data_IF_588011236405
#
_entry.id   IF_588011236405
#
_cell.length_a   1.000
_cell.length_b   1.000
_cell.length_c   1.000
_cell.angle_alpha   90.00
_cell.angle_beta   90.00
_cell.angle_gamma   90.00
#
_symmetry.space_group_name_H-M   'P 1'
#
loop_
_entity.id
_entity.type
_entity.pdbx_description
1 polymer ?
#
# COMPACT_ATOMS: atom_id res chain seq x y z
N UNK A 1 7.74 3.91 2.62
CA UNK A 1 8.51 3.52 1.23
C UNK A 1 7.28 3.71 -0.09
N UNK A 2 8.18 3.82 -0.83
CA UNK A 2 7.13 4.39 -2.25
C UNK A 2 7.65 3.12 -3.37
N UNK A 3 6.80 2.71 -4.09
CA UNK A 3 6.86 1.64 -5.12
C UNK A 3 8.82 2.16 -5.92
N UNK A 4 8.75 3.25 -6.12
CA UNK A 4 10.09 3.94 -6.41
C UNK A 4 11.09 2.91 -5.89
N UNK A 5 11.15 3.15 -4.56
CA UNK A 5 12.58 2.80 -3.83
C UNK A 5 12.43 1.58 -3.67
N UNK A 6 11.30 0.64 -3.80
CA UNK A 6 11.73 -1.20 -4.91
C UNK A 6 12.43 -0.93 -5.77
N UNK A 7 12.00 -0.55 -7.53
CA UNK A 7 12.22 -0.10 -8.20
C UNK A 7 13.97 0.64 -7.94
N UNK A 8 14.36 1.25 -7.55
CA UNK A 8 15.49 1.71 -7.35
C UNK A 8 16.50 0.45 -6.74
N UNK A 9 15.93 -0.47 -5.45
CA UNK A 9 16.85 -1.48 -5.33
C UNK A 9 16.70 -2.53 -6.40
N UNK A 10 15.86 -2.37 -7.26
CA UNK A 10 16.03 -3.94 -8.04
C UNK A 10 17.14 -3.02 -9.24
N UNK A 11 16.89 -2.08 -9.84
CA UNK A 11 17.98 -1.16 -10.28
C UNK A 11 19.14 -1.66 -10.37
N UNK A 12 19.66 -0.96 -8.93
CA UNK A 12 20.80 -1.46 -8.72
C UNK A 12 21.36 -2.68 -8.22
N UNK A 13 20.54 -3.70 -8.16
CA UNK A 13 21.15 -4.76 -8.20
C UNK A 13 20.99 -5.76 -9.47
N UNK A 14 21.16 -5.10 -10.47
CA UNK A 14 21.44 -5.21 -12.17
C UNK A 14 22.46 -5.00 -12.01
N UNK A 15 23.53 -6.36 -12.58
CA UNK A 15 24.87 -6.38 -12.86
C UNK A 15 25.62 -6.61 -11.55
N UNK A 16 25.25 -7.33 -10.76
CA UNK A 16 25.92 -7.68 -9.47
C UNK A 16 26.04 -9.23 -10.07
N UNK A 17 27.27 -10.05 -10.19
CA UNK A 17 27.36 -11.20 -10.69
C UNK A 17 27.19 -12.06 -9.39
N UNK A 18 27.19 -11.38 -7.96
CA UNK A 18 27.11 -12.42 -6.96
C UNK A 18 25.61 -12.42 -6.51
N UNK A 19 24.68 -13.80 -5.73
CA UNK A 19 23.79 -14.21 -5.85
C UNK A 19 23.48 -13.02 -4.05
N UNK A 20 22.83 -12.21 -4.28
CA UNK A 20 22.38 -11.48 -3.08
C UNK A 20 21.95 -12.01 -2.34
N UNK A 21 21.34 -12.84 -2.43
CA UNK A 21 20.15 -13.49 -1.22
C UNK A 21 18.86 -12.93 -0.92
N UNK A 22 18.15 -13.50 0.00
CA UNK A 22 17.06 -12.83 0.40
C UNK A 22 16.73 -11.58 1.02
N UNK A 23 16.13 -10.43 0.74
CA UNK A 23 16.67 -9.25 1.85
C UNK A 23 15.47 -8.50 1.93
N UNK A 24 15.11 -7.59 3.01
CA UNK A 24 14.24 -7.21 3.43
C UNK A 24 14.64 -5.73 2.89
N UNK A 25 13.20 -4.94 2.40
CA UNK A 25 13.41 -3.58 2.16
C UNK A 25 12.54 -2.66 2.80
N UNK A 26 12.82 -1.64 3.20
CA UNK A 26 11.70 -0.82 3.69
C UNK A 26 11.94 0.57 4.28
N UNK A 27 11.27 1.27 4.79
CA UNK A 27 11.08 2.40 5.69
C UNK A 27 11.20 2.30 7.16
N UNK A 28 10.86 3.03 7.88
CA UNK A 28 10.73 3.18 9.18
C UNK A 28 9.23 2.13 9.64
N UNK A 29 9.31 0.94 10.57
CA UNK A 29 8.01 0.30 11.24
C UNK A 29 6.65 1.28 11.20
N UNK A 30 5.42 0.60 10.88
CA UNK A 30 4.16 1.78 11.39
C UNK A 30 3.43 0.70 11.40
N UNK A 31 2.72 0.66 12.59
CA UNK A 31 0.97 0.32 12.64
C UNK A 31 -0.10 0.39 11.77
N UNK A 32 -0.70 -0.81 11.68
CA UNK A 32 -1.52 0.26 10.15
C UNK A 32 -2.41 1.23 11.14
N UNK A 33 -2.61 1.10 11.88
CA UNK A 33 -3.17 2.58 12.90
C UNK A 33 -2.72 4.03 12.57
N UNK A 34 -1.26 3.53 12.54
CA UNK A 34 -0.77 5.09 12.61
C UNK A 34 -0.72 5.25 10.36
N UNK A 35 -0.65 4.50 9.92
CA UNK A 35 -0.96 4.19 8.24
C UNK A 35 -1.92 4.72 8.32
N UNK A 36 -3.15 4.55 8.77
CA UNK A 36 -4.10 5.04 8.22
C UNK A 36 -4.82 6.76 8.91
N UNK A 37 -3.96 7.10 9.99
CA UNK A 37 -4.06 8.15 10.59
C UNK A 37 -3.40 9.22 9.38
N UNK A 38 -1.89 8.76 9.05
CA UNK A 38 -0.82 9.48 8.37
C UNK A 38 -1.72 9.94 6.91
N UNK A 39 -2.47 8.95 6.36
CA UNK A 39 -3.44 9.25 5.29
C UNK A 39 -4.42 10.16 5.32
N UNK A 40 -5.26 10.09 6.43
CA UNK A 40 -6.14 10.70 6.32
C UNK A 40 -6.21 12.38 6.65
N UNK A 41 -4.59 12.33 7.78
CA UNK A 41 -3.95 13.48 7.61
C UNK A 41 -3.34 14.45 6.17
N UNK A 42 -3.06 13.47 5.25
CA UNK A 42 -2.68 13.92 3.81
C UNK A 42 -3.47 14.49 3.33
N UNK A 43 -4.97 13.81 3.36
CA UNK A 43 -5.84 14.11 2.63
C UNK A 43 -7.22 15.34 3.59
N UNK A 44 -6.38 15.05 4.31
CA UNK A 44 -7.89 16.41 5.45
C UNK A 44 -8.67 15.71 6.09
N UNK A 45 -8.87 14.17 6.07
CA UNK A 45 -10.11 13.73 6.82
C UNK A 45 -9.69 13.73 7.84
N UNK A 46 -11.17 13.52 8.94
CA UNK A 46 -11.48 13.29 10.23
C UNK A 46 -11.74 12.13 10.57
N UNK A 47 -10.87 11.85 11.02
CA UNK A 47 -10.20 9.55 11.46
C UNK A 47 -10.21 9.73 13.22
N UNK A 48 -11.28 9.21 13.51
CA UNK A 48 -11.73 8.42 14.73
C UNK A 48 -11.36 6.95 14.44
N UNK A 49 -10.28 6.29 15.12
CA UNK A 49 -9.81 4.77 15.34
C UNK A 49 -10.07 4.34 16.77
N UNK A 50 -11.66 3.73 17.28
CA UNK A 50 -11.48 2.96 18.20
C UNK A 50 -11.23 1.45 17.97
N UNK A 51 -10.42 0.91 19.15
CA UNK A 51 -9.92 -0.39 19.24
C UNK A 51 -11.27 -1.07 19.40
N UNK A 52 -11.69 -2.46 19.26
CA UNK A 52 -12.45 -3.11 19.31
C UNK A 52 -11.99 -4.35 20.21
N UNK A 53 -12.38 -5.23 20.84
CA UNK A 53 -11.70 -6.18 21.84
C UNK A 53 -11.54 -7.76 20.92
N UNK A 54 -12.91 -7.87 19.68
CA UNK A 54 -12.78 -9.30 18.97
C UNK A 54 -12.64 -9.07 17.71
N UNK A 55 -11.14 -9.58 17.48
CA UNK A 55 -10.84 -10.16 16.19
C UNK A 55 -11.49 -11.27 15.22
N UNK A 56 -12.09 -9.77 13.92
CA UNK A 56 -12.87 -11.23 13.89
C UNK A 56 -12.43 -10.84 11.99
N UNK A 57 -11.36 -11.17 11.62
CA UNK A 57 -10.92 -11.22 10.03
C UNK A 57 -11.69 -11.23 8.79
N UNK A 58 -12.47 -12.69 9.31
CA UNK A 58 -13.25 -13.34 8.34
C UNK A 58 -14.35 -12.48 8.61
N UNK A 59 -15.41 -12.27 9.00
CA UNK A 59 -16.17 -11.13 8.75
C UNK A 59 -16.29 -9.78 8.67
N UNK A 60 -14.75 -9.36 8.82
CA UNK A 60 -14.85 -7.80 8.35
C UNK A 60 -14.23 -7.86 6.46
N UNK A 61 -13.79 -9.59 6.05
CA UNK A 61 -13.61 -9.44 4.94
C UNK A 61 -14.98 -9.81 4.31
N UNK A 62 -15.93 -10.66 4.50
CA UNK A 62 -17.28 -10.56 4.14
C UNK A 62 -18.02 -9.63 4.12
N UNK A 63 -17.47 -8.30 5.05
CA UNK A 63 -18.47 -6.99 4.89
C UNK A 63 -17.76 -6.08 3.98
N UNK A 64 -16.74 -6.60 3.72
CA UNK A 64 -15.56 -5.09 2.73
C UNK A 64 -16.88 -5.92 1.29
N UNK A 65 -15.89 -7.01 1.32
CA UNK A 65 -17.22 -7.64 -0.22
C UNK A 65 -18.49 -7.32 -0.59
N UNK A 66 -19.06 -7.51 0.59
CA UNK A 66 -20.46 -6.84 0.51
C UNK A 66 -20.33 -5.25 0.38
N UNK A 67 -19.89 -4.72 0.81
CA UNK A 67 -19.83 -3.11 0.88
C UNK A 67 -19.30 -2.12 -0.62
N UNK A 68 -18.17 -3.12 -0.87
CA UNK A 68 -17.19 -2.64 -1.81
C UNK A 68 -17.29 -3.23 -3.34
N UNK A 69 -17.02 -3.40 -4.25
CA UNK A 69 -16.64 -3.95 -5.13
C UNK A 69 -15.43 -4.84 -5.87
N UNK A 70 -15.26 -5.49 -4.48
CA UNK A 70 -13.77 -6.04 -4.35
C UNK A 70 -14.34 -7.57 -4.38
N UNK A 71 -14.09 -8.09 -4.83
CA UNK A 71 -14.48 -9.88 -4.74
C UNK A 71 -14.02 -10.40 -3.50
N UNK A 72 -15.01 -11.41 -2.54
CA UNK A 72 -14.17 -11.99 -1.30
C UNK A 72 -13.49 -12.80 -1.30
N UNK A 73 -12.73 -13.27 -2.67
CA UNK A 73 -11.51 -13.81 -2.85
C UNK A 73 -9.96 -13.24 -2.71
N UNK A 74 -10.17 -11.33 -3.06
CA UNK A 74 -9.08 -10.42 -2.62
C UNK A 74 -9.37 -10.24 -1.79
N UNK A 75 -10.80 -9.39 -0.91
CA UNK A 75 -10.49 -8.91 0.47
C UNK A 75 -9.87 -9.79 1.67
N UNK A 76 -10.39 -11.33 1.56
CA UNK A 76 -9.90 -12.22 2.80
C UNK A 76 -8.34 -12.20 2.79
N UNK A 77 -7.70 -12.57 1.80
CA UNK A 77 -6.02 -12.58 2.01
C UNK A 77 -5.68 -11.19 2.69
N UNK A 78 -5.97 -9.84 2.18
CA UNK A 78 -5.98 -8.87 2.26
C UNK A 78 -5.93 -8.55 3.94
N UNK A 79 -7.55 -8.33 4.14
CA UNK A 79 -7.54 -8.61 5.65
C UNK A 79 -6.51 -9.73 6.61
N UNK A 80 -6.51 -10.69 6.48
CA UNK A 80 -5.97 -11.70 6.96
C UNK A 80 -4.16 -11.16 7.39
N UNK A 81 -3.45 -10.66 5.96
CA UNK A 81 -2.52 -9.60 6.06
C UNK A 81 -2.36 -8.29 6.66
N UNK A 82 -3.33 -7.81 7.21
CA UNK A 82 -3.12 -6.40 7.90
C UNK A 82 -2.84 -6.99 9.06
N UNK A 83 -3.48 -8.26 9.63
CA UNK A 83 -3.73 -8.42 11.46
C UNK A 83 -2.16 -8.96 11.47
N UNK A 84 -1.38 -9.57 10.32
CA UNK A 84 -0.12 -9.79 10.93
C UNK A 84 1.00 -8.52 10.46
N UNK A 85 1.69 -8.45 11.46
CA UNK A 85 2.73 -7.59 11.56
C UNK A 85 3.61 -8.07 10.89
N UNK A 86 4.28 -7.04 9.69
CA UNK A 86 5.31 -7.86 9.21
C UNK A 86 6.51 -6.62 9.28
N UNK A 87 6.80 -7.28 10.04
CA UNK A 87 8.72 -6.27 10.42
C UNK A 87 9.85 -6.48 9.83
N UNK A 88 10.47 -6.28 8.84
CA UNK A 88 11.60 -7.15 8.07
C UNK A 88 12.85 -6.00 8.72
N UNK A 89 13.81 -7.17 8.76
CA UNK A 89 15.05 -6.18 8.84
C UNK A 89 15.84 -5.70 7.84
N UNK A 90 15.86 -4.63 7.60
CA UNK A 90 16.17 -3.85 6.06
C UNK A 90 18.20 -3.61 6.62
N UNK A 91 18.44 -3.53 7.64
CA UNK A 91 20.30 -3.41 7.94
C UNK A 91 21.09 -3.68 6.86
N UNK A 92 20.46 -5.57 6.02
CA UNK A 92 21.54 -5.93 4.95
C UNK A 92 20.92 -4.83 3.72
N UNK A 93 19.82 -4.52 3.29
CA UNK A 93 19.78 -3.84 2.44
C UNK A 93 20.80 -2.43 2.47
N UNK A 94 20.50 -1.53 3.59
CA UNK A 94 21.06 -0.36 3.37
C UNK A 94 22.40 -0.60 3.86
N UNK A 95 23.29 -2.08 4.13
CA UNK A 95 24.88 -1.98 4.40
C UNK A 95 24.95 -2.04 2.71
N UNK A 96 24.30 -2.83 1.66
CA UNK A 96 24.62 -3.26 0.47
C UNK A 96 24.03 -2.36 -0.43
N UNK A 97 22.87 -1.35 -0.36
CA UNK A 97 22.67 -0.14 -0.91
C UNK A 97 22.62 1.19 -0.49
N UNK A 98 23.75 2.17 -0.03
CA UNK A 98 23.72 2.86 1.30
C UNK A 98 23.10 4.11 0.67
N UNK A 99 23.53 4.31 -0.79
CA UNK A 99 22.85 5.55 -1.65
C UNK A 99 21.57 5.48 -1.80
N UNK A 100 20.52 4.53 -1.71
CA UNK A 100 18.98 4.00 -1.28
C UNK A 100 18.62 4.57 -0.34
N UNK A 101 18.20 6.08 0.07
CA UNK A 101 17.18 6.24 1.32
C UNK A 101 15.85 6.08 0.83
N UNK A 102 14.96 5.00 1.36
CA UNK A 102 13.78 5.26 1.02
C UNK A 102 12.76 6.31 1.64
N UNK A 103 11.96 6.77 0.88
CA UNK A 103 10.56 7.65 1.54
C UNK A 103 10.37 7.06 2.32
N UNK A 104 9.57 8.23 3.23
CA UNK A 104 9.32 7.83 4.63
C UNK A 104 7.67 7.18 4.08
N UNK A 105 6.32 6.96 5.37
CA UNK A 105 5.44 6.55 4.61
C UNK A 105 4.75 8.06 4.51
N UNK A 106 4.54 8.54 4.88
CA UNK A 106 3.42 9.92 4.86
C UNK A 106 4.29 10.94 3.61
N UNK A 107 5.65 10.83 3.05
CA UNK A 107 6.10 11.62 2.19
C UNK A 107 5.49 10.90 0.49
N UNK A 108 5.80 9.18 1.09
CA UNK A 108 5.22 8.61 -0.15
C UNK A 108 3.41 8.71 -0.75
N UNK A 109 2.91 9.02 0.42
CA UNK A 109 1.38 8.87 0.43
C UNK A 109 1.25 10.48 -0.02
N UNK A 110 1.79 11.55 0.14
CA UNK A 110 1.82 12.99 -0.27
C UNK A 110 1.68 12.86 -1.80
N UNK A 111 3.02 11.91 -2.21
CA UNK A 111 3.19 12.27 -3.57
C UNK A 111 2.71 11.61 -4.28
N UNK A 112 1.90 9.95 -3.93
CA UNK A 112 0.45 9.46 -4.55
C UNK A 112 -0.51 9.86 -4.49
N UNK A 113 -0.80 10.69 -3.68
CA UNK A 113 -2.33 11.57 -3.84
C UNK A 113 -1.35 13.04 -4.67
N UNK A 114 -0.74 13.54 -4.67
CA UNK A 114 -0.64 14.39 -6.08
C UNK A 114 -0.52 14.07 -7.30
N UNK A 115 -0.45 13.29 -7.21
CA UNK A 115 0.30 12.18 -8.81
C UNK A 115 -1.56 11.92 -9.02
N UNK A 116 -2.53 10.97 -7.99
CA UNK A 116 -3.55 10.61 -8.39
C UNK A 116 -4.63 12.11 -9.01
N UNK A 117 -4.23 13.22 -8.03
CA UNK A 117 -4.98 14.22 -8.21
C UNK A 117 -5.00 15.17 -10.10
N UNK A 118 -3.25 15.19 -10.04
CA UNK A 118 -2.65 15.33 -11.61
C UNK A 118 -3.37 14.24 -12.53
N UNK A 119 -4.07 13.27 -12.19
CA UNK A 119 -4.55 12.25 -13.01
C UNK A 119 -3.27 11.31 -14.10
N UNK A 120 -2.15 11.47 -13.49
CA UNK A 120 -0.78 11.02 -13.95
C UNK A 120 -1.06 9.66 -13.27
N UNK A 121 -1.75 8.84 -12.85
CA UNK A 121 -2.00 7.41 -12.79
C UNK A 121 -2.62 6.32 -13.62
N UNK A 122 -1.42 6.13 -14.56
CA UNK A 122 -1.14 5.48 -15.71
C UNK A 122 -1.61 4.09 -15.75
N UNK A 123 -1.69 3.22 -14.87
CA UNK A 123 -1.89 1.82 -14.22
C UNK A 123 -3.27 1.70 -12.74
N UNK A 124 -3.62 0.74 -13.46
CA UNK A 124 -4.83 0.49 -12.36
C UNK A 124 -5.42 -0.79 -11.96
N UNK A 125 -5.77 -0.94 -10.79
CA UNK A 125 -5.28 -2.76 -10.02
C UNK A 125 -6.52 -3.16 -11.04
N UNK A 126 -7.89 -2.65 -11.45
CA UNK A 126 -8.85 -3.03 -12.56
C UNK A 126 -8.47 -3.59 -13.37
N UNK A 127 -7.28 -2.67 -14.00
CA UNK A 127 -7.40 -3.26 -15.32
C UNK A 127 -6.11 -4.34 -15.22
N UNK A 128 -6.02 -4.70 -14.19
CA UNK A 128 -5.18 -5.95 -13.93
C UNK A 128 -6.01 -7.16 -14.19
N UNK A 129 -6.99 -7.29 -13.92
CA UNK A 129 -8.27 -8.54 -13.44
C UNK A 129 -8.76 -8.69 -15.05
N UNK A 130 -8.18 -8.66 -16.03
CA UNK A 130 -8.60 -9.04 -16.98
C UNK A 130 -9.70 -8.35 -18.23
N UNK A 131 -10.59 -7.70 -17.36
CA UNK A 131 -11.35 -6.62 -18.11
C UNK A 131 -10.81 -5.42 -19.12
N UNK A 132 -10.89 -5.79 -20.28
CA UNK A 132 -10.19 -4.74 -20.99
C UNK A 132 -11.51 -4.11 -22.12
N UNK A 133 -12.29 -3.85 -20.67
CA UNK A 133 -13.91 -2.66 -21.85
C UNK A 133 -13.42 -1.44 -21.33
N UNK A 134 -12.78 -0.35 -22.56
CA UNK A 134 -11.81 0.51 -22.10
C UNK A 134 -12.93 2.19 -22.27
N UNK A 135 -13.93 1.35 -22.43
CA UNK A 135 -15.64 2.31 -21.78
C UNK A 135 -15.87 2.86 -20.48
N UNK A 136 -15.43 2.05 -19.63
CA UNK A 136 -15.64 2.35 -18.11
C UNK A 136 -14.89 3.60 -17.40
N UNK A 137 -15.80 4.49 -17.35
CA UNK A 137 -15.63 6.23 -16.87
C UNK A 137 -15.81 5.28 -15.75
N UNK A 138 -14.80 5.20 -14.37
CA UNK A 138 -14.83 5.51 -13.45
C UNK A 138 -14.68 6.88 -12.60
N UNK A 139 -16.18 7.31 -12.39
CA UNK A 139 -15.77 8.37 -11.21
C UNK A 139 -15.26 8.24 -9.57
N UNK A 140 -14.06 8.45 -9.30
CA UNK A 140 -14.03 8.37 -8.00
C UNK A 140 -14.90 8.72 -7.10
N UNK A 141 -15.76 8.36 -6.28
CA UNK A 141 -16.36 8.86 -4.83
C UNK A 141 -15.72 8.91 -3.53
N UNK A 142 -14.98 9.30 -3.37
CA UNK A 142 -14.62 8.76 -2.16
C UNK A 142 -15.25 9.48 -0.75
N UNK A 143 -16.35 9.19 -0.38
CA UNK A 143 -17.18 9.35 1.15
C UNK A 143 -18.35 8.73 0.80
N UNK A 144 -19.25 7.93 2.30
CA UNK A 144 -20.53 7.74 2.12
C UNK A 144 -21.25 8.91 1.99
N UNK A 145 -20.57 9.82 3.12
CA UNK A 145 -21.63 11.00 3.77
C UNK A 145 -20.90 12.55 2.85
N UNK A 146 -21.61 13.11 2.50
CA UNK A 146 -21.82 14.47 2.30
C UNK A 146 -23.46 14.86 2.46
#
# INVERSE_FOLDING_TARGET
MAVRDVLAYLVASLGRLDSLGVMDIGSEPLTFKRMMQRYAEARGLPRAIVPVPVLAPKLAALWVGFVTPIPNSLAVPLVEGVVHPIIGDTSRARRLFPEIAPLSYGEAVRRAIARTDAGEVVTRWSAAAGDSDSSARLADREGVVR
#
